data_IF_767169776695
#
_entry.id   IF_767169776695
#
_cell.length_a   1.000
_cell.length_b   1.000
_cell.length_c   1.000
_cell.angle_alpha   90.00
_cell.angle_beta   90.00
_cell.angle_gamma   90.00
#
_symmetry.space_group_name_H-M   'P 1'
#
loop_
_entity.id
_entity.type
_entity.pdbx_description
1 polymer ?
#
# COMPACT_ATOMS: atom_id res chain seq x y z
N UNK A 1 9.73 0.03 8.60
CA UNK A 1 10.17 1.11 7.81
C UNK A 1 10.70 1.72 8.44
N UNK A 2 12.46 1.60 7.30
CA UNK A 2 13.47 2.28 7.34
C UNK A 2 13.83 3.70 7.80
N UNK A 3 14.19 4.36 7.61
CA UNK A 3 15.06 5.68 7.13
C UNK A 3 15.80 5.19 5.84
N UNK A 4 15.52 6.02 4.55
CA UNK A 4 16.33 6.21 3.32
C UNK A 4 15.43 4.90 2.37
N UNK A 5 14.66 4.19 3.04
CA UNK A 5 13.89 3.25 1.90
C UNK A 5 13.40 3.97 1.22
N UNK A 6 12.53 3.51 -0.29
CA UNK A 6 12.29 4.16 -1.40
C UNK A 6 10.84 3.74 -0.77
N UNK A 7 10.11 5.16 -0.62
CA UNK A 7 8.72 4.56 -0.29
C UNK A 7 7.86 4.25 -1.13
N UNK A 8 7.74 2.97 -1.46
CA UNK A 8 6.98 2.44 -2.41
C UNK A 8 6.00 1.45 -1.02
N UNK A 9 4.86 1.82 -0.96
CA UNK A 9 3.18 1.63 -0.47
C UNK A 9 2.23 1.47 -1.10
N UNK A 10 1.29 0.80 -0.06
CA UNK A 10 0.02 0.04 -0.49
C UNK A 10 -0.55 0.90 0.82
N UNK A 11 -2.15 1.20 0.65
CA UNK A 11 -3.34 1.36 1.10
C UNK A 11 -4.17 0.45 0.97
N UNK A 12 -4.30 -0.18 2.16
CA UNK A 12 -5.54 -1.53 1.50
C UNK A 12 -6.82 -0.80 2.40
N UNK A 13 -8.06 -1.65 1.96
CA UNK A 13 -9.14 -1.37 3.07
C UNK A 13 -9.49 -3.02 3.83
N UNK A 14 -9.25 -3.33 5.20
CA UNK A 14 -8.92 -4.10 5.59
C UNK A 14 -7.56 -4.53 6.39
N UNK A 15 -7.55 -5.62 6.72
CA UNK A 15 -6.32 -6.41 7.04
C UNK A 15 -6.00 -7.44 6.84
N UNK A 16 -4.98 -7.10 5.88
CA UNK A 16 -4.42 -8.38 4.69
C UNK A 16 -3.74 -9.42 5.68
N UNK A 17 -3.51 -9.35 7.26
CA UNK A 17 -2.82 -10.19 7.80
C UNK A 17 -4.00 -11.42 8.07
N UNK A 18 -5.06 -11.03 8.49
CA UNK A 18 -6.01 -11.91 9.27
C UNK A 18 -6.83 -12.39 7.62
N UNK A 19 -7.05 -11.36 6.66
CA UNK A 19 -7.78 -11.50 5.25
C UNK A 19 -7.11 -11.60 4.16
N UNK A 20 -6.47 -12.26 3.18
CA UNK A 20 -5.66 -12.67 1.85
C UNK A 20 -6.58 -11.42 0.99
N UNK A 21 -8.27 -11.78 0.74
CA UNK A 21 -8.81 -10.96 0.43
C UNK A 21 -8.72 -9.38 0.59
N UNK A 22 -8.26 -9.22 1.51
CA UNK A 22 -8.50 -7.24 1.86
C UNK A 22 -7.21 -6.97 0.85
N UNK A 23 -5.96 -7.49 -0.12
CA UNK A 23 -5.50 -7.34 -0.64
C UNK A 23 -5.85 -7.05 -2.02
N UNK A 24 -7.29 -7.39 -2.21
CA UNK A 24 -8.12 -6.79 -4.05
C UNK A 24 -8.29 -5.28 -3.52
N UNK A 25 -8.85 -5.24 -2.03
CA UNK A 25 -9.46 -4.17 -1.79
C UNK A 25 -8.48 -3.09 -1.97
N UNK A 26 -7.44 -2.62 -2.96
CA UNK A 26 -6.33 -1.17 -2.70
C UNK A 26 -7.18 -0.32 -2.87
N UNK A 27 -7.17 0.51 -1.68
CA UNK A 27 -7.48 2.03 -2.07
C UNK A 27 -6.92 3.19 -2.86
N UNK A 28 -5.03 3.07 -2.66
CA UNK A 28 -4.35 3.54 -2.91
C UNK A 28 -2.60 3.49 -2.86
N UNK A 29 -1.98 3.46 -4.22
CA UNK A 29 -0.74 3.22 -4.57
C UNK A 29 0.39 4.29 -4.43
N UNK A 30 1.27 4.29 -3.94
CA UNK A 30 2.47 5.11 -3.60
C UNK A 30 3.34 4.47 -4.02
N UNK A 31 4.40 4.82 -5.63
CA UNK A 31 5.37 4.96 -5.91
C UNK A 31 6.66 5.80 -5.53
N UNK A 32 7.89 5.58 -5.29
CA UNK A 32 8.86 6.11 -4.75
C UNK A 32 8.29 7.93 -4.25
N UNK A 33 7.60 7.59 -3.09
CA UNK A 33 6.57 8.25 -2.56
C UNK A 33 5.71 9.47 -3.00
N UNK A 34 5.69 9.11 -4.35
CA UNK A 34 4.58 9.86 -5.22
C UNK A 34 2.58 8.97 -5.27
N UNK A 35 1.79 9.25 -4.94
CA UNK A 35 1.00 8.99 -5.28
C UNK A 35 0.61 8.79 -6.57
N UNK A 36 -0.05 7.50 -7.12
CA UNK A 36 0.12 7.57 -8.19
C UNK A 36 -2.05 7.74 -8.61
N UNK A 37 -2.24 8.33 -9.61
CA UNK A 37 -3.55 8.85 -10.18
C UNK A 37 -3.74 6.91 -10.99
N UNK A 38 -4.99 7.07 -10.29
CA UNK A 38 -5.81 6.25 -10.84
C UNK A 38 -6.40 6.10 -12.83
#
# INVERSE_FOLDING_TARGET
MEPGAAADLVLVDGDPTTRLSATLNTRAVWRRGRRLAS
#
